data_IF_585023750517
#
_entry.id   IF_585023750517
#
_cell.length_a   1.000
_cell.length_b   1.000
_cell.length_c   1.000
_cell.angle_alpha   90.00
_cell.angle_beta   90.00
_cell.angle_gamma   90.00
#
_symmetry.space_group_name_H-M   'P 1'
#
loop_
_entity.id
_entity.type
_entity.pdbx_description
1 polymer ?
#
# COMPACT_ATOMS: atom_id res chain seq x y z
N UNK A 1 30.13 -0.09 36.05
CA UNK A 1 30.26 1.24 36.59
C UNK A 1 29.35 2.00 36.27
N UNK A 2 28.23 2.67 37.41
CA UNK A 2 26.54 2.56 36.86
C UNK A 2 26.53 4.27 36.85
N UNK A 3 25.56 4.92 36.79
CA UNK A 3 24.74 6.29 37.23
C UNK A 3 24.97 7.25 35.99
N UNK A 4 24.69 7.78 35.56
CA UNK A 4 22.80 8.52 36.02
C UNK A 4 22.04 9.32 34.84
N UNK A 5 20.81 8.87 34.95
CA UNK A 5 19.95 9.78 34.30
C UNK A 5 19.83 11.18 34.61
N UNK A 6 19.57 11.96 33.66
CA UNK A 6 18.47 13.40 34.21
C UNK A 6 17.39 13.80 33.28
N UNK A 7 16.12 13.90 33.21
CA UNK A 7 15.30 14.75 32.90
C UNK A 7 15.14 15.86 32.77
N UNK A 8 15.13 16.75 31.22
CA UNK A 8 15.16 18.42 31.52
C UNK A 8 13.28 18.21 31.29
N UNK A 9 12.64 18.92 32.64
CA UNK A 9 11.55 19.32 32.24
C UNK A 9 11.56 20.96 32.25
N UNK A 10 10.72 21.65 31.05
CA UNK A 10 10.34 22.99 31.62
C UNK A 10 9.27 23.14 31.49
N UNK A 11 8.58 24.48 32.08
CA UNK A 11 7.11 24.66 31.69
C UNK A 11 7.21 26.11 31.71
N UNK A 12 6.55 26.85 30.81
CA UNK A 12 5.77 27.74 31.02
C UNK A 12 4.60 28.59 30.13
N UNK A 13 3.85 28.66 30.93
CA UNK A 13 2.70 29.80 30.19
C UNK A 13 2.31 30.28 29.12
N UNK A 14 0.98 30.44 29.03
CA UNK A 14 0.02 30.93 28.12
C UNK A 14 -0.20 32.29 28.08
N UNK A 15 -0.13 32.83 27.96
CA UNK A 15 -1.09 34.41 27.73
C UNK A 15 -1.33 34.93 26.19
N UNK A 16 -2.39 34.92 26.82
CA UNK A 16 -3.78 35.91 25.41
C UNK A 16 -3.13 36.61 24.57
N UNK A 17 -3.83 37.63 23.34
CA UNK A 17 -4.83 37.55 23.02
C UNK A 17 -4.64 38.50 21.85
N UNK A 18 -5.78 38.63 20.61
CA UNK A 18 -6.32 39.61 19.74
C UNK A 18 -7.44 39.08 19.18
N UNK A 19 -8.50 39.61 18.74
CA UNK A 19 -9.60 39.38 18.98
C UNK A 19 -10.39 39.71 17.71
N UNK A 20 -11.14 38.98 17.16
CA UNK A 20 -12.63 39.15 16.12
C UNK A 20 -12.75 39.82 14.84
N UNK A 21 -12.84 39.38 13.93
CA UNK A 21 -14.33 39.47 13.09
C UNK A 21 -14.34 38.40 12.52
N UNK A 22 -15.44 37.22 12.41
CA UNK A 22 -16.50 38.10 12.18
C UNK A 22 -17.17 37.67 10.67
N UNK A 23 -17.23 36.36 10.00
CA UNK A 23 -18.19 36.09 8.63
C UNK A 23 -18.89 34.43 9.63
N UNK A 24 -20.29 34.77 9.78
CA UNK A 24 -21.10 33.74 9.57
C UNK A 24 -21.31 33.24 8.76
N UNK A 25 -20.59 31.76 8.39
CA UNK A 25 -21.18 30.86 7.90
C UNK A 25 -22.51 29.91 8.01
N UNK A 26 -23.84 30.40 7.74
CA UNK A 26 -24.73 29.23 8.05
C UNK A 26 -24.35 27.92 7.48
N UNK A 27 -24.24 26.80 8.54
CA UNK A 27 -24.01 25.54 8.07
C UNK A 27 -24.87 25.02 7.62
N UNK A 28 -25.22 24.59 6.48
CA UNK A 28 -26.26 24.15 5.24
C UNK A 28 -26.30 22.61 5.84
N UNK A 29 -27.28 22.50 6.76
CA UNK A 29 -27.96 20.86 6.99
C UNK A 29 -27.65 20.27 5.75
N UNK A 30 -27.23 19.37 5.42
CA UNK A 30 -27.15 18.19 4.04
C UNK A 30 -28.61 17.76 4.36
N UNK A 31 -29.79 18.16 3.35
CA UNK A 31 -30.92 17.51 3.55
C UNK A 31 -30.85 16.25 2.98
N UNK A 32 -31.40 15.37 3.64
CA UNK A 32 -31.49 13.86 3.79
C UNK A 32 -32.96 13.69 2.88
N UNK A 33 -32.23 13.78 1.36
CA UNK A 33 -33.60 13.42 0.32
C UNK A 33 -33.87 11.94 0.35
N UNK A 34 -35.02 11.85 1.05
CA UNK A 34 -35.48 10.17 1.36
C UNK A 34 -36.28 9.97 -0.02
N UNK A 35 -34.96 9.66 -1.16
CA UNK A 35 -35.13 8.39 -2.29
C UNK A 35 -35.52 6.91 -1.60
N UNK A 36 -36.68 6.50 -2.16
CA UNK A 36 -37.06 5.56 -2.42
C UNK A 36 -36.67 4.54 -2.91
N UNK A 37 -35.61 3.22 -2.20
CA UNK A 37 -35.61 1.95 -3.52
C UNK A 37 -34.01 2.09 -4.48
N UNK A 38 -33.30 3.21 -4.22
CA UNK A 38 -31.75 3.02 -5.18
C UNK A 38 -31.14 2.14 -3.91
N UNK A 39 -31.13 0.39 -4.56
CA UNK A 39 -29.99 -0.58 -3.88
C UNK A 39 -29.01 0.31 -3.75
N UNK A 40 -28.27 0.35 -2.43
CA UNK A 40 -27.03 0.54 -2.34
C UNK A 40 -25.76 -0.06 -2.31
N UNK A 41 -25.46 0.55 -4.11
CA UNK A 41 -24.36 0.05 -4.69
C UNK A 41 -23.43 -0.68 -3.48
N UNK A 42 -23.30 -1.87 -3.57
CA UNK A 42 -22.01 -2.25 -2.45
C UNK A 42 -20.63 -1.77 -3.15
N UNK A 43 -20.13 -1.08 -2.37
CA UNK A 43 -18.42 -0.53 -2.90
C UNK A 43 -17.42 -1.30 -2.38
N UNK A 44 -17.34 -2.36 -1.76
CA UNK A 44 -16.46 -3.04 -1.27
C UNK A 44 -17.04 -4.50 -1.29
N UNK A 45 -15.92 -5.36 -1.96
CA UNK A 45 -15.68 -6.77 -2.10
C UNK A 45 -15.36 -7.82 -0.59
N UNK A 46 -15.24 -6.66 0.51
CA UNK A 46 -15.29 -7.36 1.41
C UNK A 46 -15.72 -6.41 2.44
N UNK A 47 -15.90 -7.16 3.58
CA UNK A 47 -16.91 -6.77 5.05
C UNK A 47 -16.35 -4.95 5.16
N UNK A 48 -17.14 -4.54 5.96
CA UNK A 48 -16.87 -2.91 6.27
C UNK A 48 -17.74 -2.95 7.12
N UNK A 49 -17.48 -1.48 7.94
CA UNK A 49 -18.19 -0.67 9.09
C UNK A 49 -19.55 -0.45 8.48
N UNK A 50 -19.83 -0.41 7.18
CA UNK A 50 -21.25 -0.15 6.61
C UNK A 50 -21.77 -1.06 6.74
N UNK A 51 -21.26 -2.28 5.74
CA UNK A 51 -21.85 -3.41 5.83
C UNK A 51 -21.96 -4.60 7.30
N UNK A 52 -21.11 -4.39 7.97
CA UNK A 52 -20.89 -5.59 8.96
C UNK A 52 -20.89 -4.84 10.29
N UNK A 53 -21.40 -3.64 10.89
CA UNK A 53 -21.05 -2.60 12.02
C UNK A 53 -20.96 -4.08 13.06
N UNK A 54 -21.35 -5.09 13.54
CA UNK A 54 -21.02 -5.92 14.66
C UNK A 54 -19.56 -6.62 14.29
N UNK A 55 -18.98 -6.65 13.32
CA UNK A 55 -17.73 -7.47 13.14
C UNK A 55 -16.50 -6.21 13.18
N UNK A 56 -16.80 -5.17 12.40
CA UNK A 56 -15.22 -3.88 11.54
C UNK A 56 -16.06 -2.44 12.71
N UNK A 57 -15.25 -1.77 12.97
CA UNK A 57 -15.86 -0.86 13.60
C UNK A 57 -15.10 -0.04 12.28
N UNK A 58 -15.69 1.48 12.32
CA UNK A 58 -15.47 2.79 11.59
C UNK A 58 -13.79 3.08 11.61
N UNK A 59 -13.18 2.80 10.59
CA UNK A 59 -12.32 2.91 10.21
C UNK A 59 -10.73 1.86 10.39
N UNK A 60 -11.40 0.33 10.26
CA UNK A 60 -10.81 -0.48 10.60
C UNK A 60 -10.78 -1.39 8.87
N UNK A 61 -10.02 -1.81 8.59
CA UNK A 61 -9.89 -2.72 7.29
C UNK A 61 -10.22 -4.52 7.45
N UNK A 62 -9.61 -4.72 8.15
CA UNK A 62 -9.90 -6.22 8.77
C UNK A 62 -10.24 -5.89 10.77
N UNK A 63 -10.73 -7.13 11.22
CA UNK A 63 -11.05 -6.77 12.31
C UNK A 63 -10.17 -6.39 13.28
N UNK A 64 -10.40 -5.42 14.26
CA UNK A 64 -9.03 -5.25 14.97
C UNK A 64 -7.97 -4.74 14.71
N UNK A 65 -7.77 -3.93 13.17
CA UNK A 65 -6.81 -3.73 12.54
C UNK A 65 -6.93 -2.02 11.78
N UNK A 66 -6.78 -1.11 12.24
CA UNK A 66 -6.77 0.43 11.36
C UNK A 66 -6.00 0.52 10.52
N UNK A 67 -6.58 1.50 9.41
CA UNK A 67 -5.66 1.67 8.21
C UNK A 67 -3.56 2.26 8.86
N UNK A 68 -3.93 3.00 9.86
CA UNK A 68 -2.49 3.68 10.86
C UNK A 68 -2.11 2.41 10.91
N UNK A 69 -2.60 1.43 11.35
CA UNK A 69 -1.58 0.01 11.88
C UNK A 69 -1.12 -0.82 10.43
N UNK A 70 -1.65 -0.51 9.46
CA UNK A 70 -1.03 -1.49 7.80
C UNK A 70 -0.32 0.03 7.41
N UNK A 71 -0.65 1.24 7.68
CA UNK A 71 0.84 2.40 7.04
C UNK A 71 1.73 1.91 8.08
N UNK A 72 1.85 1.79 9.72
CA UNK A 72 2.81 1.68 10.37
C UNK A 72 3.63 0.34 9.69
N UNK A 73 3.08 -0.93 9.32
CA UNK A 73 3.99 -2.24 8.54
C UNK A 73 4.43 -1.80 7.92
N UNK A 74 4.00 -0.90 6.60
CA UNK A 74 4.14 -0.62 5.68
C UNK A 74 6.00 0.31 5.49
N UNK A 75 5.72 1.08 6.69
CA UNK A 75 6.34 1.77 7.07
C UNK A 75 7.95 1.21 7.85
N UNK A 76 7.50 -0.03 8.64
CA UNK A 76 8.54 -0.64 9.20
C UNK A 76 9.19 -1.38 7.90
N UNK A 77 8.74 -1.91 6.81
CA UNK A 77 9.32 -2.91 5.70
C UNK A 77 10.31 -1.47 5.41
N UNK A 78 9.83 -0.70 4.61
CA UNK A 78 10.45 0.17 3.78
C UNK A 78 11.85 1.00 4.55
N UNK A 79 11.41 0.66 6.04
CA UNK A 79 12.30 1.42 6.97
C UNK A 79 13.97 0.39 6.88
N UNK A 80 13.22 -0.87 7.37
CA UNK A 80 14.36 -2.10 7.01
C UNK A 80 15.23 -2.33 5.90
N UNK A 81 14.33 -1.86 4.37
CA UNK A 81 14.78 -2.34 3.44
C UNK A 81 15.98 -1.08 2.94
N UNK A 82 15.36 0.18 3.35
CA UNK A 82 16.61 1.34 3.38
C UNK A 82 17.75 1.40 4.04
N UNK A 83 17.60 0.46 5.32
CA UNK A 83 18.63 -0.06 6.05
C UNK A 83 19.07 -0.52 5.47
N UNK A 84 18.89 -1.85 5.09
CA UNK A 84 19.61 -2.64 4.59
C UNK A 84 20.71 -2.22 3.53
N UNK A 85 20.56 -1.44 2.76
CA UNK A 85 21.42 -0.91 1.49
C UNK A 85 23.05 -0.28 2.43
N UNK A 86 22.58 0.15 3.67
CA UNK A 86 23.16 0.87 4.84
C UNK A 86 24.66 -0.24 5.09
N UNK A 87 24.40 -1.53 5.11
CA UNK A 87 25.06 -2.61 5.72
C UNK A 87 26.01 -2.91 4.33
N UNK A 88 25.49 -3.11 3.00
CA UNK A 88 26.34 -2.97 2.18
C UNK A 88 26.97 -1.46 1.46
N UNK A 89 27.12 -0.82 2.39
CA UNK A 89 27.55 0.63 2.14
C UNK A 89 29.08 0.64 2.79
N UNK A 90 29.14 -0.11 3.71
CA UNK A 90 30.33 0.17 5.20
C UNK A 90 31.75 -0.37 4.05
N UNK A 91 32.36 0.65 3.90
CA UNK A 91 33.72 0.98 2.64
C UNK A 91 34.69 -0.29 3.68
N UNK A 92 35.19 -0.94 2.62
CA UNK A 92 36.47 -1.56 3.31
C UNK A 92 37.71 0.05 3.30
N UNK A 93 38.19 0.48 4.24
CA UNK A 93 39.18 1.45 4.92
C UNK A 93 40.33 1.67 3.84
N UNK A 94 39.99 2.70 2.60
CA UNK A 94 40.87 2.56 1.68
C UNK A 94 40.45 4.22 0.64
N UNK A 95 40.77 4.98 1.13
CA UNK A 95 41.69 6.43 0.31
C UNK A 95 41.17 6.14 -0.84
N UNK A 96 39.31 7.11 -0.99
CA UNK A 96 38.53 7.44 -2.20
C UNK A 96 38.22 8.43 -1.55
N UNK A 97 38.48 10.11 -1.92
CA UNK A 97 38.31 11.11 -1.24
C UNK A 97 36.41 11.47 -2.32
N UNK A 98 35.53 11.94 -1.58
CA UNK A 98 34.30 12.78 -2.05
C UNK A 98 33.81 12.41 -2.89
N UNK A 99 33.04 11.06 -3.38
CA UNK A 99 31.91 10.78 -4.44
C UNK A 99 30.60 10.82 -3.47
N UNK A 100 29.35 11.27 -3.22
CA UNK A 100 28.54 11.29 -2.18
C UNK A 100 28.13 10.18 -3.65
N UNK A 101 28.37 8.96 -3.30
CA UNK A 101 27.12 7.69 -3.81
C UNK A 101 25.40 8.08 -3.99
N UNK A 102 25.30 8.05 -5.23
CA UNK A 102 23.98 8.63 -5.08
C UNK A 102 22.71 7.26 -4.36
N UNK A 103 21.83 8.01 -3.55
CA UNK A 103 21.38 7.29 -2.96
C UNK A 103 20.26 6.17 -3.76
N UNK A 104 20.36 4.87 -3.55
CA UNK A 104 19.89 4.09 -4.51
C UNK A 104 18.11 4.10 -3.77
N UNK A 105 16.97 4.33 -4.89
CA UNK A 105 15.67 4.37 -4.53
C UNK A 105 15.17 2.61 -4.58
N UNK A 106 14.75 2.39 -3.83
CA UNK A 106 14.23 1.09 -3.60
C UNK A 106 12.41 1.06 -4.00
N UNK A 107 12.19 -0.26 -4.45
CA UNK A 107 11.07 -0.85 -5.04
C UNK A 107 10.77 -1.99 -4.59
N UNK A 108 9.60 -2.16 -3.87
CA UNK A 108 8.93 -3.39 -2.99
C UNK A 108 7.73 -3.75 -3.90
N UNK A 109 7.71 -4.96 -4.36
CA UNK A 109 6.40 -5.94 -5.29
C UNK A 109 6.31 -6.77 -4.44
N UNK A 110 4.45 -6.80 -4.23
CA UNK A 110 3.96 -8.02 -3.29
C UNK A 110 2.67 -8.45 -3.98
N UNK A 111 2.98 -9.57 -4.78
CA UNK A 111 1.48 -9.77 -5.38
C UNK A 111 0.71 -10.31 -3.85
N UNK A 112 -0.55 -10.00 -4.64
CA UNK A 112 -1.99 -10.36 -3.92
C UNK A 112 -2.37 -11.94 -4.44
N UNK A 113 -2.88 -12.98 -3.63
CA UNK A 113 -3.02 -14.21 -4.38
C UNK A 113 -4.19 -14.18 -5.66
N UNK A 114 -4.34 -15.46 -5.75
CA UNK A 114 -5.10 -15.86 -7.20
C UNK A 114 -6.40 -16.75 -6.48
N UNK A 115 -7.22 -17.08 -7.31
CA UNK A 115 -8.90 -17.82 -7.14
C UNK A 115 -7.83 -19.25 -7.87
N UNK A 116 -8.27 -19.95 -6.66
CA UNK A 116 -7.88 -21.70 -6.44
C UNK A 116 -9.02 -22.61 -7.24
N UNK A 117 -9.09 -23.02 -7.92
CA UNK A 117 -10.50 -23.83 -8.46
C UNK A 117 -10.01 -25.41 -7.96
N UNK A 118 -11.26 -25.95 -7.66
CA UNK A 118 -11.62 -27.37 -7.43
C UNK A 118 -11.59 -28.68 -8.97
N UNK A 119 -12.59 -27.70 -9.42
CA UNK A 119 -13.09 -28.11 -10.99
C UNK A 119 -13.06 -26.75 -11.84
N UNK A 120 -12.68 -27.26 -12.85
CA UNK A 120 -13.22 -26.01 -14.02
C UNK A 120 -13.86 -24.76 -13.77
N UNK A 121 -15.22 -25.11 -13.41
CA UNK A 121 -15.91 -24.47 -13.04
C UNK A 121 -16.03 -23.79 -11.36
N UNK A 122 -15.98 -25.06 -10.52
CA UNK A 122 -15.91 -24.58 -8.87
C UNK A 122 -14.85 -24.08 -8.27
N UNK A 123 -14.86 -23.01 -7.80
CA UNK A 123 -13.49 -22.18 -7.15
C UNK A 123 -13.92 -22.71 -5.93
N UNK A 124 -12.70 -22.40 -4.93
CA UNK A 124 -12.38 -22.39 -3.97
C UNK A 124 -12.83 -20.91 -3.38
N UNK A 125 -12.90 -21.39 -1.58
CA UNK A 125 -13.01 -20.07 -0.83
C UNK A 125 -11.69 -19.66 -0.91
N UNK A 126 -11.49 -17.72 -1.29
CA UNK A 126 -10.43 -17.23 -1.46
C UNK A 126 -9.32 -16.92 -0.27
N UNK A 127 -8.47 -17.13 -0.12
CA UNK A 127 -7.62 -17.14 0.89
C UNK A 127 -6.63 -16.65 0.33
N UNK A 128 -5.94 -15.07 1.17
CA UNK A 128 -5.62 -14.06 0.76
C UNK A 128 -4.02 -14.59 1.12
N UNK A 129 -2.83 -13.84 0.06
CA UNK A 129 -1.24 -14.22 0.54
C UNK A 129 -1.12 -13.34 1.77
N UNK A 130 -0.39 -14.10 2.58
CA UNK A 130 -0.50 -13.41 4.09
C UNK A 130 0.51 -12.02 4.07
N UNK A 131 1.86 -12.67 3.64
CA UNK A 131 2.23 -10.93 3.11
C UNK A 131 1.69 -9.93 2.76
N UNK A 132 0.78 -9.98 1.81
CA UNK A 132 0.02 -9.06 0.99
C UNK A 132 -0.91 -8.48 2.10
N UNK A 133 -1.80 -9.70 2.56
CA UNK A 133 -2.95 -9.21 3.92
C UNK A 133 -2.72 -8.87 4.54
N UNK A 134 -1.30 -8.85 5.21
CA UNK A 134 -0.43 -8.13 6.46
C UNK A 134 -0.12 -6.73 5.96
N UNK A 135 -0.10 -6.47 4.89
CA UNK A 135 0.87 -4.99 4.58
C UNK A 135 -0.52 -4.51 4.20
N UNK A 136 -1.13 -4.76 3.43
CA UNK A 136 -2.59 -4.17 2.92
C UNK A 136 -3.89 -4.26 3.31
N UNK A 137 -4.08 -5.30 4.13
CA UNK A 137 -5.33 -5.88 4.64
C UNK A 137 -6.79 -6.36 3.35
N UNK A 138 -6.40 -6.04 2.15
CA UNK A 138 -7.09 -6.28 1.14
C UNK A 138 -7.31 -7.74 0.85
N UNK A 139 -8.30 -8.12 0.30
CA UNK A 139 -9.18 -9.89 0.85
C UNK A 139 -9.83 -9.56 -0.63
N UNK A 140 -9.11 -8.69 -1.91
CA UNK A 140 -9.47 -9.67 -3.07
C UNK A 140 -8.02 -10.03 -3.91
N UNK A 141 -8.58 -10.53 -5.24
CA UNK A 141 -7.07 -11.98 -5.80
C UNK A 141 -6.72 -10.90 -6.61
N UNK A 142 -6.17 -10.99 -7.43
CA UNK A 142 -5.51 -10.55 -8.66
C UNK A 142 -4.97 -9.20 -8.53
N UNK A 143 -4.59 -8.97 -7.26
CA UNK A 143 -4.19 -7.73 -6.57
C UNK A 143 -2.63 -7.29 -6.52
N UNK A 144 -1.63 -6.30 -6.58
CA UNK A 144 -0.74 -6.13 -6.35
C UNK A 144 -0.57 -5.23 -5.10
N UNK A 145 0.19 -4.81 -4.66
CA UNK A 145 1.00 -3.83 -3.34
C UNK A 145 2.41 -3.38 -3.85
N UNK A 146 2.41 -2.29 -4.34
CA UNK A 146 3.92 -1.64 -5.06
C UNK A 146 3.98 -0.81 -3.70
N UNK A 147 5.11 -0.23 -3.18
CA UNK A 147 5.60 0.73 -2.32
C UNK A 147 6.99 1.33 -3.10
N UNK A 148 7.37 1.93 -3.35
CA UNK A 148 8.45 2.65 -3.93
C UNK A 148 8.79 4.03 -3.07
N UNK A 149 10.14 3.77 -2.51
CA UNK A 149 11.10 5.37 -1.94
C UNK A 149 10.68 6.40 -2.88
N UNK A 150 10.52 7.65 -2.75
CA UNK A 150 10.36 8.99 -3.29
C UNK A 150 11.38 9.56 -3.83
N UNK A 151 11.79 9.45 -5.02
CA UNK A 151 13.42 10.60 -5.50
C UNK A 151 13.35 11.89 -4.27
N UNK A 152 14.41 12.22 -4.04
CA UNK A 152 14.72 13.73 -3.36
C UNK A 152 14.25 13.67 -1.88
N UNK A 153 13.67 12.77 -1.51
CA UNK A 153 12.77 12.61 -0.19
C UNK A 153 13.79 12.20 0.53
N UNK A 154 13.77 11.99 2.14
CA UNK A 154 14.63 11.08 3.11
C UNK A 154 13.71 9.80 3.67
N UNK A 155 14.45 8.74 3.25
CA UNK A 155 14.33 7.67 3.53
C UNK A 155 13.72 7.69 5.11
N UNK A 156 12.86 6.88 5.51
CA UNK A 156 11.95 5.71 5.17
C UNK A 156 10.55 6.28 4.24
N UNK A 157 10.64 7.43 4.21
CA UNK A 157 9.15 8.41 3.11
C UNK A 157 9.29 7.33 1.73
N UNK A 158 8.10 7.20 1.55
CA UNK A 158 7.44 5.82 0.79
C UNK A 158 6.39 6.24 0.49
N UNK A 159 5.85 5.96 -0.90
CA UNK A 159 4.92 6.01 -1.81
C UNK A 159 3.94 4.50 -1.76
N UNK A 160 2.64 4.20 -1.42
CA UNK A 160 2.25 2.91 -1.76
C UNK A 160 0.75 2.96 -2.66
N UNK A 161 1.24 1.95 -3.01
CA UNK A 161 -0.23 1.88 -4.55
C UNK A 161 -0.31 0.58 -5.09
N UNK A 162 -1.87 0.77 -4.42
CA UNK A 162 -2.25 -0.91 -4.79
C UNK A 162 -3.02 -0.85 -6.14
N UNK A 163 -2.68 -1.69 -7.05
CA UNK A 163 -3.04 -2.11 -8.10
C UNK A 163 -4.32 -3.49 -7.80
N UNK A 164 -5.44 -3.20 -8.57
CA UNK A 164 -6.91 -3.84 -8.08
C UNK A 164 -7.40 -4.50 -9.39
N UNK A 165 -8.06 -5.57 -9.18
CA UNK A 165 -8.79 -5.50 -10.62
C UNK A 165 -9.89 -4.88 -10.98
N UNK A 166 -10.53 -4.81 -11.97
CA UNK A 166 -11.20 -3.63 -12.69
C UNK A 166 -12.55 -4.01 -12.61
N UNK A 167 -13.64 -3.17 -11.92
CA UNK A 167 -14.93 -3.35 -11.28
C UNK A 167 -15.80 -4.28 -13.25
N UNK A 168 -16.03 -5.16 -12.95
CA UNK A 168 -17.00 -5.68 -13.99
C UNK A 168 -18.55 -6.12 -13.33
N UNK A 169 -19.50 -5.38 -13.90
CA UNK A 169 -21.28 -5.73 -13.52
C UNK A 169 -21.42 -7.25 -13.54
N UNK A 170 -20.73 -7.51 -15.00
CA UNK A 170 -21.50 -9.06 -15.05
C UNK A 170 -20.65 -10.24 -14.23
N UNK A 171 -19.53 -9.65 -14.02
CA UNK A 171 -18.71 -11.00 -12.71
C UNK A 171 -19.19 -10.55 -11.84
N UNK A 172 -19.60 -9.72 -11.13
CA UNK A 172 -19.55 -8.81 -9.84
C UNK A 172 -21.19 -9.91 -9.68
N UNK A 173 -21.97 -9.85 -10.96
CA UNK A 173 -23.44 -10.46 -10.72
C UNK A 173 -23.25 -11.80 -10.34
N UNK A 174 -22.16 -12.69 -10.17
CA UNK A 174 -21.88 -13.95 -9.79
C UNK A 174 -21.26 -14.01 -8.41
N UNK A 175 -19.81 -13.32 -8.71
CA UNK A 175 -18.69 -12.85 -7.91
C UNK A 175 -18.88 -12.39 -6.61
N UNK A 176 -19.56 -11.38 -6.90
CA UNK A 176 -20.53 -10.24 -5.75
C UNK A 176 -19.91 -8.92 -6.29
N UNK A 177 -19.66 -8.04 -5.23
CA UNK A 177 -19.55 -6.82 -5.57
C UNK A 177 -17.60 -7.22 -5.48
N UNK A 178 -16.58 -5.75 -6.04
CA UNK A 178 -15.70 -5.84 -6.04
C UNK A 178 -15.24 -4.15 -5.49
N UNK A 179 -14.09 -3.85 -4.80
CA UNK A 179 -13.98 -2.65 -4.65
C UNK A 179 -13.83 -1.38 -5.55
N UNK A 180 -12.60 -2.38 -6.57
CA UNK A 180 -12.19 -1.39 -7.48
C UNK A 180 -11.70 0.26 -7.14
N UNK A 181 -11.17 0.73 -7.83
CA UNK A 181 -10.21 1.70 -7.42
C UNK A 181 -10.88 2.56 -6.20
N UNK A 182 -11.62 3.15 -5.97
CA UNK A 182 -12.48 4.29 -5.52
C UNK A 182 -12.62 3.65 -3.90
N UNK A 183 -13.05 2.41 -4.02
CA UNK A 183 -13.52 1.80 -3.04
C UNK A 183 -12.08 1.07 -2.21
N UNK A 184 -10.99 0.56 -3.15
CA UNK A 184 -9.92 0.29 -2.05
C UNK A 184 -8.98 1.19 -1.39
N UNK A 185 -9.13 2.54 -2.21
CA UNK A 185 -8.99 3.54 -1.71
C UNK A 185 -9.09 4.07 -0.10
N UNK A 186 -10.34 3.87 -0.43
CA UNK A 186 -10.90 4.73 0.57
C UNK A 186 -10.99 3.72 2.03
N UNK A 187 -10.93 2.00 1.79
CA UNK A 187 -10.86 0.76 2.61
C UNK A 187 -9.32 0.88 3.04
N UNK A 188 -8.24 0.90 2.34
CA UNK A 188 -7.02 0.50 2.81
C UNK A 188 -5.80 1.71 3.38
N UNK A 189 -6.51 2.84 2.82
CA UNK A 189 -5.52 3.92 2.99
C UNK A 189 -4.51 4.31 2.38
N UNK A 190 -3.90 3.37 1.46
CA UNK A 190 -2.65 3.44 0.46
C UNK A 190 -2.74 5.09 0.05
N UNK A 191 -1.88 5.12 -0.61
CA UNK A 191 -1.61 6.68 -0.97
C UNK A 191 -2.24 6.82 -2.24
N UNK A 192 -2.02 5.79 -3.26
CA UNK A 192 -2.90 5.58 -4.65
C UNK A 192 -3.04 4.63 -4.98
N UNK A 193 -4.34 4.24 -5.44
CA UNK A 193 -4.84 3.14 -6.01
C UNK A 193 -4.93 3.43 -7.73
N UNK A 194 -4.73 1.97 -8.25
CA UNK A 194 -4.40 1.96 -9.96
C UNK A 194 -5.35 0.14 -10.50
N UNK A 195 -6.18 0.25 -11.76
CA UNK A 195 -6.53 -1.03 -12.11
C UNK A 195 -5.05 -1.75 -12.35
N UNK A 196 -5.39 -3.22 -12.32
CA UNK A 196 -4.26 -4.27 -12.32
C UNK A 196 -3.50 -4.07 -14.22
N UNK A 197 -4.23 -3.74 -14.93
CA UNK A 197 -4.13 -3.29 -16.17
C UNK A 197 -3.05 -2.46 -16.61
N UNK A 198 -2.88 -1.62 -15.68
CA UNK A 198 -1.58 -0.90 -15.18
C UNK A 198 -0.23 -1.31 -14.83
N UNK A 199 -0.35 -2.23 -14.48
CA UNK A 199 0.94 -2.85 -13.90
C UNK A 199 1.74 -3.28 -15.21
N UNK A 200 2.05 -3.32 -15.73
CA UNK A 200 3.30 -3.40 -17.00
C UNK A 200 3.78 -1.81 -16.74
N UNK A 201 2.81 -0.94 -17.01
CA UNK A 201 3.15 0.68 -17.55
C UNK A 201 4.14 0.98 -16.12
N UNK A 202 3.37 0.49 -14.76
CA UNK A 202 3.85 1.29 -13.78
C UNK A 202 5.56 0.59 -13.68
N UNK A 203 5.48 -0.66 -14.00
CA UNK A 203 6.62 -1.62 -13.88
C UNK A 203 7.61 -1.17 -14.88
N UNK A 204 7.78 -0.49 -15.82
CA UNK A 204 8.63 0.13 -16.69
C UNK A 204 8.78 1.16 -15.98
N UNK A 205 8.49 2.36 -15.44
CA UNK A 205 9.18 3.35 -14.57
C UNK A 205 10.12 3.08 -14.02
N UNK A 206 10.50 1.34 -13.54
CA UNK A 206 11.42 0.86 -12.25
C UNK A 206 12.39 0.26 -13.16
N UNK A 207 12.14 0.58 -14.14
CA UNK A 207 13.94 -0.01 -15.10
C UNK A 207 14.82 0.59 -15.08
N UNK A 208 14.93 1.90 -14.61
CA UNK A 208 15.98 2.60 -14.62
C UNK A 208 17.30 1.97 -13.67
N UNK A 209 18.40 2.29 -13.58
CA UNK A 209 19.35 1.96 -12.74
C UNK A 209 19.41 2.14 -11.58
N UNK A 210 18.36 3.44 -11.01
CA UNK A 210 18.15 4.12 -9.70
C UNK A 210 17.58 3.37 -9.10
N UNK A 211 17.21 2.16 -9.02
CA UNK A 211 15.89 1.46 -8.56
C UNK A 211 16.37 0.20 -8.33
N UNK A 212 16.24 -0.02 -7.04
CA UNK A 212 16.85 -1.80 -6.40
C UNK A 212 15.53 -2.57 -6.15
N UNK A 213 15.07 -3.37 -6.98
CA UNK A 213 13.72 -4.13 -7.16
C UNK A 213 13.85 -5.06 -5.96
N UNK A 214 12.29 -5.38 -5.12
CA UNK A 214 12.63 -6.48 -4.02
C UNK A 214 11.45 -6.82 -4.08
N UNK A 215 11.13 -8.45 -4.93
CA UNK A 215 10.19 -9.07 -4.66
C UNK A 215 10.61 -10.37 -4.42
N UNK A 216 9.91 -11.35 -3.97
CA UNK A 216 9.74 -12.51 -3.93
C UNK A 216 10.11 -13.74 -4.67
N UNK A 217 10.95 -13.82 -5.61
CA UNK A 217 10.80 -15.00 -7.04
C UNK A 217 10.50 -16.27 -6.59
N UNK A 218 10.81 -16.80 -5.74
CA UNK A 218 10.78 -18.02 -5.35
C UNK A 218 9.20 -18.76 -5.37
N UNK A 219 8.69 -17.26 -4.06
CA UNK A 219 7.30 -17.38 -3.99
C UNK A 219 5.79 -16.95 -5.67
N UNK A 220 5.25 -18.09 -5.79
CA UNK A 220 4.13 -18.21 -6.98
C UNK A 220 3.53 -17.90 -6.62
N UNK A 221 3.05 -16.84 -6.15
CA UNK A 221 1.54 -16.88 -5.07
C UNK A 221 0.20 -16.73 -5.81
N UNK A 222 0.91 -15.52 -7.17
CA UNK A 222 -0.05 -15.63 -8.43
C UNK A 222 0.64 -16.19 -9.97
N UNK A 223 0.37 -17.31 -10.29
CA UNK A 223 1.33 -17.64 -11.40
C UNK A 223 1.33 -16.97 -12.34
N UNK A 224 -0.16 -16.25 -12.77
CA UNK A 224 -0.63 -15.34 -14.16
C UNK A 224 0.27 -14.05 -13.90
N UNK A 225 0.12 -13.36 -13.07
CA UNK A 225 0.59 -12.12 -12.93
C UNK A 225 2.64 -12.23 -13.30
N UNK A 226 2.91 -13.32 -12.43
CA UNK A 226 4.36 -13.09 -12.27
C UNK A 226 4.68 -13.73 -13.33
N UNK A 227 4.20 -14.51 -14.22
CA UNK A 227 4.76 -15.10 -15.52
C UNK A 227 4.29 -14.12 -16.78
N UNK A 228 3.36 -13.12 -16.94
CA UNK A 228 2.97 -12.26 -17.57
C UNK A 228 3.83 -10.88 -17.69
N UNK A 229 3.56 -10.08 -16.47
CA UNK A 229 4.19 -9.28 -16.01
C UNK A 229 5.38 -8.89 -15.53
N UNK A 230 5.80 -9.88 -14.37
CA UNK A 230 7.33 -9.80 -13.22
C UNK A 230 8.31 -10.49 -14.01
N UNK A 231 8.17 -11.47 -14.58
CA UNK A 231 9.16 -12.76 -15.10
C UNK A 231 9.78 -11.78 -16.51
N UNK A 232 9.14 -11.04 -17.63
CA UNK A 232 9.60 -10.52 -18.50
C UNK A 232 10.32 -8.84 -17.81
N UNK A 233 9.63 -8.14 -17.09
CA UNK A 233 10.24 -7.51 -16.51
C UNK A 233 11.67 -7.43 -15.45
N UNK A 234 11.41 -8.37 -14.98
CA UNK A 234 12.99 -8.82 -14.08
C UNK A 234 14.23 -8.98 -15.02
N UNK A 235 13.69 -10.22 -16.17
CA UNK A 235 14.15 -10.31 -16.94
C UNK A 235 15.13 -9.14 -18.01
N UNK A 236 14.08 -8.46 -17.97
CA UNK A 236 14.78 -7.18 -18.69
C UNK A 236 15.88 -5.79 -18.34
N UNK A 237 15.31 -5.96 -16.74
CA UNK A 237 16.15 -5.24 -15.75
C UNK A 237 17.49 -6.33 -15.75
N UNK A 238 17.50 -7.59 -15.19
CA UNK A 238 19.05 -8.35 -15.35
C UNK A 238 19.53 -7.96 -16.52
N UNK A 239 19.08 -8.13 -17.80
CA UNK A 239 19.56 -7.38 -18.96
C UNK A 239 20.50 -5.99 -19.23
N UNK A 240 19.33 -4.79 -18.45
CA UNK A 240 20.19 -3.87 -18.17
C UNK A 240 21.35 -3.55 -17.46
N UNK A 241 21.67 -4.42 -16.23
CA UNK A 241 22.54 -4.49 -15.57
C UNK A 241 23.66 -5.02 -15.87
N UNK A 242 23.69 -5.79 -16.80
CA UNK A 242 24.96 -7.01 -17.54
C UNK A 242 25.21 -5.97 -18.28
N UNK A 243 24.35 -5.19 -19.29
CA UNK A 243 25.28 -4.37 -20.51
C UNK A 243 25.63 -2.58 -20.19
#
# INVERSE_FOLDING_TARGET
>A
MAIRLSSMLWRSQSFLRCAIRGCSQTAAEPKISSSHGIAVKRKLGQPSSHTHPFLMKEGEVTPGLTKQKYSARRNAVMATVCASQMISDEKPMGDTWGQEREKQEHVVIVLGGEIAYMSEDIPYPFHQNNNFRYLSGFLEPNSCLIMETLPGRPHPEHKSTLLVPKRDPVKEMWNGSRSGIDGSLDLTGVHHTEEIEKLPDILSNFLSEKYTVWYDFDSKVNYNLHMEHLRPFLSEAYHRKMT
#
